data_IF_741270057194
#
_entry.id   IF_741270057194
#
_cell.length_a   1.000
_cell.length_b   1.000
_cell.length_c   1.000
_cell.angle_alpha   90.00
_cell.angle_beta   90.00
_cell.angle_gamma   90.00
#
_symmetry.space_group_name_H-M   'P 1'
#
loop_
_entity.id
_entity.type
_entity.pdbx_description
1 polymer ?
#
# COMPACT_ATOMS: atom_id res chain seq x y z
N UNK A 1 2.38 20.81 -0.38
CA UNK A 1 2.88 20.71 0.71
C UNK A 1 4.25 20.79 1.48
N UNK A 2 3.85 21.16 2.57
CA UNK A 2 5.09 20.62 3.37
C UNK A 2 5.30 19.29 3.95
N UNK A 3 5.74 18.48 3.27
CA UNK A 3 5.75 16.96 3.58
C UNK A 3 6.35 16.83 4.99
N UNK A 4 7.73 17.09 5.36
CA UNK A 4 8.42 16.97 6.65
C UNK A 4 7.70 17.65 7.37
N UNK A 5 7.34 18.61 7.57
CA UNK A 5 6.48 19.33 8.65
C UNK A 5 4.96 18.38 8.87
N UNK A 6 4.43 17.88 8.06
CA UNK A 6 3.32 17.64 8.00
C UNK A 6 3.60 15.45 8.93
N UNK A 7 4.97 15.00 7.99
CA UNK A 7 5.06 13.76 8.94
C UNK A 7 5.44 14.16 10.37
N UNK A 8 6.73 15.18 10.54
CA UNK A 8 6.76 15.23 11.85
C UNK A 8 5.40 15.37 12.89
N UNK A 9 4.66 16.35 12.23
CA UNK A 9 3.41 16.48 13.35
C UNK A 9 2.73 15.68 13.51
N UNK A 10 2.43 14.89 12.68
CA UNK A 10 1.71 13.17 12.46
C UNK A 10 2.37 12.01 12.87
N UNK A 11 3.79 12.00 13.20
CA UNK A 11 4.57 10.64 13.84
C UNK A 11 5.22 9.61 12.54
N UNK A 12 5.31 10.11 10.78
CA UNK A 12 5.21 9.34 9.95
C UNK A 12 7.38 9.00 10.47
N UNK A 13 7.19 7.73 10.26
CA UNK A 13 8.86 7.38 10.14
C UNK A 13 9.75 7.44 8.76
N UNK A 14 8.75 7.16 7.63
CA UNK A 14 9.47 7.22 6.21
C UNK A 14 8.70 7.71 5.43
N UNK A 15 8.92 8.44 4.36
CA UNK A 15 8.01 8.39 2.79
C UNK A 15 9.06 8.08 1.42
N UNK A 16 8.80 7.11 0.57
CA UNK A 16 9.76 6.76 -0.45
C UNK A 16 9.13 7.23 -1.55
N UNK A 17 9.64 7.74 -2.45
CA UNK A 17 9.49 7.91 -3.81
C UNK A 17 10.29 7.43 -4.99
N UNK A 18 9.10 6.78 -5.78
CA UNK A 18 10.04 5.76 -6.69
C UNK A 18 9.40 6.27 -8.16
N UNK A 19 10.11 6.16 -9.16
CA UNK A 19 9.81 6.63 -10.49
C UNK A 19 10.87 5.81 -11.58
N UNK A 20 10.29 5.12 -12.30
CA UNK A 20 10.51 4.05 -13.40
C UNK A 20 10.44 4.68 -14.56
N UNK A 21 10.23 5.29 -15.35
CA UNK A 21 10.30 6.53 -16.49
C UNK A 21 10.39 5.36 -17.89
N UNK A 22 10.95 4.21 -17.91
CA UNK A 22 10.82 3.00 -18.40
C UNK A 22 9.60 2.46 -18.80
N UNK A 23 8.51 2.12 -17.47
CA UNK A 23 7.43 1.12 -17.60
C UNK A 23 6.46 2.24 -16.64
N UNK A 24 6.70 3.98 -16.95
CA UNK A 24 5.58 4.66 -16.37
C UNK A 24 5.33 4.82 -15.23
N UNK A 25 6.07 3.77 -14.25
CA UNK A 25 5.89 4.24 -12.60
C UNK A 25 6.40 5.51 -12.16
N UNK A 26 5.28 5.83 -11.08
CA UNK A 26 5.71 7.00 -10.27
C UNK A 26 4.47 6.16 -9.16
N UNK A 27 5.51 6.19 -7.84
CA UNK A 27 5.04 5.48 -6.42
C UNK A 27 5.82 5.95 -5.35
N UNK A 28 4.44 5.95 -4.43
CA UNK A 28 4.60 6.40 -3.37
C UNK A 28 4.67 5.53 -2.16
N UNK A 29 5.51 5.35 -1.18
CA UNK A 29 5.27 4.49 -0.25
C UNK A 29 5.10 5.11 0.83
N UNK A 30 4.45 4.96 2.13
CA UNK A 30 4.56 5.91 3.25
C UNK A 30 4.47 4.74 4.53
N UNK A 31 5.62 4.86 5.40
CA UNK A 31 5.43 3.67 6.67
C UNK A 31 5.54 4.91 7.27
N UNK A 32 4.06 4.84 8.68
CA UNK A 32 4.05 6.26 9.27
C UNK A 32 4.17 5.11 10.69
N UNK A 33 4.25 3.96 11.44
CA UNK A 33 4.67 3.81 12.49
C UNK A 33 5.26 1.95 12.69
N UNK A 34 6.35 1.62 12.80
CA UNK A 34 6.90 0.30 13.06
C UNK A 34 6.96 -0.44 14.55
N UNK A 35 6.05 0.41 15.43
CA UNK A 35 6.22 0.01 16.71
C UNK A 35 5.72 -1.58 17.13
N UNK A 36 5.01 -1.84 16.19
CA UNK A 36 4.29 -3.16 16.09
C UNK A 36 4.87 -4.00 15.32
N UNK A 37 5.36 -3.85 14.83
CA UNK A 37 6.07 -4.72 13.61
C UNK A 37 6.34 -4.12 12.08
N UNK A 38 6.32 -5.01 11.13
CA UNK A 38 6.40 -4.17 9.93
C UNK A 38 4.90 -3.19 9.32
N UNK A 39 5.39 -2.16 8.56
CA UNK A 39 4.63 -1.56 7.83
C UNK A 39 3.54 -2.37 7.21
N UNK A 40 2.14 -2.86 7.25
CA UNK A 40 1.67 -3.29 6.50
C UNK A 40 0.21 -2.27 5.77
N UNK A 41 0.04 -2.56 4.73
CA UNK A 41 -0.55 -1.50 3.59
C UNK A 41 -1.17 -1.94 2.47
N UNK A 42 -2.18 -1.62 1.48
CA UNK A 42 -2.34 -2.09 0.33
C UNK A 42 -1.60 -0.94 -0.37
N UNK A 43 -1.72 -1.42 -1.79
CA UNK A 43 -1.50 -0.93 -3.11
C UNK A 43 -2.24 -0.40 -3.82
N UNK A 44 -2.42 1.56 -3.71
CA UNK A 44 -3.79 1.49 -4.15
C UNK A 44 -2.97 2.70 -5.86
N UNK A 45 -3.89 2.36 -6.35
CA UNK A 45 -4.03 2.67 -8.12
C UNK A 45 -5.09 3.87 -8.17
N UNK A 46 -4.09 4.90 -8.18
CA UNK A 46 -5.46 6.32 -8.20
C UNK A 46 -4.61 7.27 -8.86
N UNK A 47 -5.44 7.87 -10.13
CA UNK A 47 -4.47 9.04 -11.11
C UNK A 47 -5.37 10.39 -10.27
N UNK A 48 -4.14 10.85 -9.39
CA UNK A 48 -4.52 12.06 -8.32
C UNK A 48 -4.15 12.88 -9.47
N UNK A 49 -4.81 14.28 -9.50
CA UNK A 49 -4.24 15.43 -10.33
C UNK A 49 -3.01 16.09 -9.87
N UNK A 50 -3.02 16.07 -8.81
CA UNK A 50 -2.08 16.63 -8.30
C UNK A 50 -0.39 15.96 -7.14
N UNK A 51 0.29 15.95 -6.90
CA UNK A 51 1.33 15.07 -6.81
C UNK A 51 1.04 15.46 -5.36
N UNK A 52 1.10 16.83 -4.85
CA UNK A 52 0.20 17.09 -2.96
C UNK A 52 -0.76 16.62 -2.88
N UNK A 53 -1.83 15.72 -3.50
CA UNK A 53 -3.21 15.02 -3.49
C UNK A 53 -2.66 13.46 -3.14
N UNK A 54 -1.88 13.03 -4.00
CA UNK A 54 -0.97 11.82 -3.73
C UNK A 54 -0.34 11.42 -2.28
N UNK A 55 0.44 12.48 -2.25
CA UNK A 55 1.58 12.69 -0.80
C UNK A 55 0.79 12.56 0.10
N UNK A 56 -0.92 13.82 0.03
CA UNK A 56 -1.54 13.97 1.33
C UNK A 56 -2.35 12.45 1.34
N UNK A 57 -3.22 11.67 0.66
CA UNK A 57 -3.48 10.76 0.55
C UNK A 57 -2.81 9.69 0.97
N UNK A 58 -1.27 8.98 0.22
CA UNK A 58 -0.52 7.84 0.86
C UNK A 58 -0.11 8.17 2.21
N UNK A 59 0.22 9.41 3.24
CA UNK A 59 0.26 9.94 4.63
C UNK A 59 -0.94 9.52 5.30
N UNK A 60 -1.81 9.83 4.98
CA UNK A 60 -3.17 9.75 5.54
C UNK A 60 -3.75 8.05 5.91
N UNK A 61 -3.23 7.87 5.06
CA UNK A 61 -3.81 5.96 4.90
C UNK A 61 -2.99 5.06 5.66
N UNK A 62 -1.65 5.65 5.54
CA UNK A 62 -0.57 5.05 6.20
C UNK A 62 -0.80 5.16 7.72
N UNK A 63 -1.17 6.48 8.33
CA UNK A 63 -1.88 6.51 9.35
C UNK A 63 -3.06 5.87 10.05
N UNK A 64 -3.82 5.82 9.28
CA UNK A 64 -5.24 4.81 9.34
C UNK A 64 -4.45 3.36 9.47
N UNK A 65 -3.99 2.69 8.50
CA UNK A 65 -3.56 1.17 8.83
C UNK A 65 -2.66 1.20 10.32
N UNK A 66 -1.63 1.86 10.96
CA UNK A 66 -1.63 1.63 12.02
C UNK A 66 -2.41 1.51 12.91
N UNK A 67 -3.69 2.50 13.32
CA UNK A 67 -4.84 1.96 13.88
C UNK A 67 -5.89 1.39 13.59
N UNK A 68 -5.65 0.70 12.53
CA UNK A 68 -6.45 -0.56 11.81
C UNK A 68 -5.78 -1.59 12.59
N UNK A 69 -4.26 -2.06 12.44
CA UNK A 69 -3.81 -2.94 13.03
C UNK A 69 -4.38 -3.09 14.17
N UNK A 70 -3.77 -1.95 15.10
CA UNK A 70 -3.57 -1.83 16.68
C UNK A 70 -4.94 -2.28 17.30
N UNK A 71 -5.88 -1.82 16.51
CA UNK A 71 -7.84 -2.37 17.06
C UNK A 71 -8.25 -3.48 17.13
N UNK A 72 -7.20 -4.29 15.45
CA UNK A 72 -7.61 -5.46 15.54
C UNK A 72 -6.43 -6.58 16.15
N UNK A 73 -5.58 -5.67 17.31
CA UNK A 73 -4.57 -6.60 17.73
C UNK A 73 -3.45 -7.29 17.24
N UNK A 74 -3.16 -7.13 16.17
CA UNK A 74 -2.22 -7.45 14.90
C UNK A 74 -0.46 -6.78 15.47
N UNK A 75 0.24 -7.55 15.01
CA UNK A 75 1.54 -7.08 15.06
C UNK A 75 2.47 -6.77 14.20
N UNK A 76 1.82 -6.18 13.41
CA UNK A 76 1.66 -4.67 12.78
C UNK A 76 1.89 -3.07 12.49
N UNK A 77 2.65 -2.65 11.82
CA UNK A 77 2.33 -1.04 12.03
C UNK A 77 2.11 -1.25 11.31
N UNK A 78 1.72 0.25 10.26
CA UNK A 78 1.16 1.19 9.88
C UNK A 78 1.78 1.56 8.40
N UNK A 79 1.87 1.02 6.87
CA UNK A 79 1.74 1.45 5.48
C UNK A 79 1.07 1.84 4.71
N UNK A 80 1.06 2.45 3.22
CA UNK A 80 0.22 2.56 2.31
C UNK A 80 1.52 2.55 1.56
N UNK A 81 0.77 2.23 0.17
CA UNK A 81 1.52 2.50 -1.06
C UNK A 81 0.28 3.07 -2.10
N UNK A 82 0.84 3.90 -2.92
CA UNK A 82 0.17 4.75 -4.24
C UNK A 82 1.09 5.05 -5.33
N UNK A 83 -0.04 4.09 -6.18
CA UNK A 83 0.65 3.99 -7.67
C UNK A 83 -0.10 4.96 -8.64
N UNK A 84 0.43 6.58 -8.98
CA UNK A 84 -0.07 7.42 -9.60
C UNK A 84 -0.55 7.03 -11.08
N UNK A 85 -1.19 6.25 -11.32
CA UNK A 85 -1.91 5.91 -12.68
C UNK A 85 -3.56 5.43 -13.02
N UNK A 86 -4.25 5.27 -13.74
CA UNK A 86 -5.67 4.92 -13.85
C UNK A 86 -5.26 3.11 -14.13
N UNK A 87 -6.38 2.25 -14.01
CA UNK A 87 -6.46 1.28 -14.15
C UNK A 87 -6.27 0.18 -15.47
N UNK A 88 -5.98 1.58 -16.58
CA UNK A 88 -6.26 1.49 -17.92
C UNK A 88 -4.56 1.51 -18.41
N UNK A 89 -3.75 2.19 -17.20
CA UNK A 89 -2.54 2.79 -17.34
C UNK A 89 -1.41 1.43 -17.35
N UNK A 90 -2.17 0.61 -16.24
CA UNK A 90 -1.27 -0.18 -15.62
C UNK A 90 -1.16 -1.36 -16.88
N UNK A 91 0.77 -1.74 -16.42
CA UNK A 91 1.51 -3.01 -17.08
C UNK A 91 2.09 -4.06 -15.98
N UNK A 92 2.28 -5.20 -16.57
CA UNK A 92 2.92 -5.99 -16.22
C UNK A 92 4.38 -5.58 -15.29
N UNK A 93 4.88 -4.74 -16.40
CA UNK A 93 6.51 -4.08 -16.55
C UNK A 93 6.32 -2.82 -15.21
N UNK A 94 4.99 -2.18 -14.87
CA UNK A 94 4.48 -1.11 -13.85
C UNK A 94 4.91 -2.12 -12.66
N UNK A 95 3.68 -2.78 -12.70
CA UNK A 95 3.89 -4.07 -11.31
C UNK A 95 5.22 -4.89 -10.93
N UNK A 96 5.73 -5.04 -11.68
CA UNK A 96 7.65 -5.56 -11.29
C UNK A 96 8.16 -4.83 -11.17
N UNK A 97 8.31 -3.37 -11.44
CA UNK A 97 8.77 -2.28 -11.20
C UNK A 97 8.46 -1.95 -9.54
N UNK A 98 7.51 -2.20 -9.89
CA UNK A 98 7.11 -1.41 -7.80
C UNK A 98 7.44 -2.82 -7.32
N UNK A 99 6.80 -3.53 -7.58
CA UNK A 99 7.84 -5.39 -6.67
C UNK A 99 9.05 -4.82 -6.24
N UNK A 100 10.00 -4.64 -7.13
CA UNK A 100 11.26 -4.38 -6.70
C UNK A 100 11.54 -3.25 -5.77
N UNK A 101 10.67 -2.32 -5.98
CA UNK A 101 10.38 -0.56 -4.89
C UNK A 101 10.21 -1.69 -3.19
N UNK A 102 9.26 -2.19 -3.64
CA UNK A 102 9.02 -3.28 -2.15
C UNK A 102 10.00 -3.52 -1.52
N UNK A 103 10.95 -4.51 -2.40
CA UNK A 103 11.52 -5.46 -2.25
C UNK A 103 12.60 -4.48 -1.41
N UNK A 104 13.07 -3.64 -2.00
CA UNK A 104 14.07 -2.71 -1.49
C UNK A 104 14.36 -2.25 -0.17
N UNK A 105 12.80 -1.95 0.60
CA UNK A 105 12.72 -1.34 2.13
C UNK A 105 12.89 -2.57 2.44
N UNK A 106 12.95 -4.07 2.63
CA UNK A 106 13.92 -4.89 3.50
C UNK A 106 13.06 -5.52 3.72
N UNK A 107 11.71 -5.35 3.87
CA UNK A 107 10.79 -5.99 5.28
C UNK A 107 9.72 -4.68 6.14
N UNK A 108 10.04 -4.26 5.94
CA UNK A 108 10.12 -2.76 6.55
C UNK A 108 8.59 -2.58 6.29
N UNK A 109 8.16 -2.83 4.54
CA UNK A 109 6.43 -2.42 4.64
C UNK A 109 6.24 -3.69 3.90
N UNK A 110 5.28 -4.00 3.88
CA UNK A 110 4.30 -5.30 3.78
C UNK A 110 3.35 -5.00 2.95
N UNK A 111 3.05 -5.16 1.26
CA UNK A 111 2.19 -4.84 0.43
C UNK A 111 1.07 -5.09 0.62
N UNK A 112 -0.08 -5.21 0.13
CA UNK A 112 -1.51 -6.17 -0.40
C UNK A 112 -2.24 -5.37 -1.06
N UNK A 113 -3.85 -5.89 -1.44
CA UNK A 113 -4.29 -5.45 -2.41
C UNK A 113 -5.04 -4.04 -1.43
N UNK A 114 -5.80 -2.92 -2.74
CA UNK A 114 -6.58 -1.76 -2.37
C UNK A 114 -7.12 -1.12 -3.17
N UNK A 115 -7.50 -0.42 -2.93
CA UNK A 115 -8.78 0.14 -4.36
C UNK A 115 -7.56 0.29 -5.79
N UNK A 116 -8.22 -0.35 -6.88
CA UNK A 116 -7.48 -0.11 -8.12
C UNK A 116 -6.36 -1.40 -8.68
N UNK A 117 -6.13 -2.13 -7.08
CA UNK A 117 -5.22 -3.15 -7.36
C UNK A 117 -6.04 -4.60 -7.46
N UNK A 118 -6.16 -5.70 -8.22
CA UNK A 118 -6.23 -6.44 -7.92
C UNK A 118 -5.72 -7.78 -7.50
N UNK A 119 -6.33 -9.39 -7.41
CA UNK A 119 -5.32 -10.45 -6.85
C UNK A 119 -4.41 -11.07 -7.83
N UNK A 120 -4.80 -10.73 -9.23
CA UNK A 120 -3.33 -11.01 -10.21
C UNK A 120 -2.41 -9.77 -10.29
N UNK A 121 -3.08 -8.56 -9.92
CA UNK A 121 -1.93 -7.28 -9.90
C UNK A 121 -0.88 -7.62 -8.32
N UNK A 122 -1.00 -8.38 -7.62
CA UNK A 122 -0.62 -9.13 -6.45
C UNK A 122 0.46 -9.98 -6.44
N UNK A 123 -0.23 -10.79 -7.46
CA UNK A 123 0.43 -12.03 -8.00
C UNK A 123 1.92 -11.31 -8.85
N UNK A 124 1.46 -10.42 -9.79
CA UNK A 124 2.57 -9.98 -10.66
C UNK A 124 3.96 -9.23 -9.64
N UNK A 125 3.02 -8.68 -8.62
CA UNK A 125 4.24 -8.17 -7.64
C UNK A 125 4.69 -8.79 -7.12
N UNK A 126 4.43 -10.38 -6.76
CA UNK A 126 4.91 -11.23 -5.69
C UNK A 126 6.04 -11.98 -6.44
N UNK A 127 6.42 -12.00 -7.77
CA UNK A 127 7.54 -12.62 -8.59
C UNK A 127 8.54 -11.44 -8.08
N UNK A 128 8.97 -10.72 -7.89
CA UNK A 128 9.76 -9.52 -7.42
C UNK A 128 10.05 -9.14 -6.14
N UNK A 129 9.32 -9.43 -5.10
CA UNK A 129 9.16 -9.40 -3.52
C UNK A 129 8.43 -10.45 -3.09
N UNK A 130 9.31 -10.55 -1.56
CA UNK A 130 8.23 -12.03 -0.94
C UNK A 130 7.92 -10.91 0.26
N UNK A 131 7.94 -9.64 0.52
CA UNK A 131 6.82 -8.78 1.43
C UNK A 131 5.51 -8.46 0.77
N UNK A 132 4.69 -9.00 0.59
CA UNK A 132 3.27 -9.41 0.05
C UNK A 132 2.53 -10.38 1.11
N UNK A 133 1.24 -9.73 1.06
CA UNK A 133 -0.15 -10.44 1.52
C UNK A 133 -1.18 -10.18 0.65
N UNK A 134 -2.08 -11.20 1.31
CA UNK A 134 -3.07 -10.89 0.33
C UNK A 134 -3.05 -12.02 -1.29
N UNK A 135 -2.00 -12.81 -1.38
CA UNK A 135 -1.75 -13.90 -2.26
C UNK A 135 -3.12 -14.47 -2.37
N UNK A 136 -3.50 -15.55 -3.59
CA UNK A 136 -4.49 -16.23 -3.81
C UNK A 136 -4.10 -17.43 -3.22
N UNK A 137 -5.35 -18.08 -2.76
CA UNK A 137 -5.24 -18.95 -1.83
C UNK A 137 -4.82 -20.53 -2.59
N UNK A 138 -4.59 -20.38 -3.62
CA UNK A 138 -3.68 -21.24 -4.33
C UNK A 138 -2.30 -21.00 -4.74
N UNK A 139 -1.86 -20.17 -4.04
CA UNK A 139 -0.43 -19.79 -3.47
C UNK A 139 -0.42 -19.65 -1.88
N UNK A 140 -0.72 -19.47 -1.34
CA UNK A 140 -0.81 -20.15 0.38
C UNK A 140 -1.42 -19.03 0.67
N UNK A 141 -2.27 -17.73 -0.17
CA UNK A 141 -2.23 -16.46 0.55
C UNK A 141 -4.13 -16.46 1.08
N UNK A 142 -4.37 -15.57 1.76
CA UNK A 142 -5.55 -15.39 2.64
C UNK A 142 -6.68 -14.76 1.35
N UNK A 143 -6.45 -14.68 0.16
CA UNK A 143 -7.06 -14.40 -1.12
C UNK A 143 -7.73 -13.17 -0.94
N UNK A 144 -8.70 -12.61 -1.69
CA UNK A 144 -9.31 -11.38 -1.69
C UNK A 144 -10.21 -10.83 -0.24
N UNK A 145 -9.53 -9.66 0.50
CA UNK A 145 -10.73 -9.14 1.88
C UNK A 145 -11.96 -8.60 1.53
N UNK A 146 -12.06 -8.51 -0.01
CA UNK A 146 -13.42 -7.42 -0.47
C UNK A 146 -14.54 -7.84 0.09
N UNK A 147 -14.70 -9.30 0.35
CA UNK A 147 -16.13 -10.14 0.49
C UNK A 147 -16.09 -9.96 2.24
N UNK A 148 -15.02 -10.00 3.27
CA UNK A 148 -14.85 -9.27 4.77
C UNK A 148 -15.02 -8.17 5.38
N UNK A 149 -14.50 -7.36 4.10
CA UNK A 149 -14.85 -5.71 4.27
C UNK A 149 -16.29 -5.47 4.02
N UNK A 150 -16.85 -5.45 2.61
CA UNK A 150 -18.42 -5.79 2.79
C UNK A 150 -18.89 -6.57 4.28
N UNK A 151 -19.08 -7.61 4.46
CA UNK A 151 -19.61 -8.08 5.66
C UNK A 151 -19.43 -7.33 6.77
N UNK A 152 -18.23 -6.51 7.33
CA UNK A 152 -17.83 -5.64 8.21
C UNK A 152 -18.99 -4.12 7.94
N UNK A 153 -18.95 -3.85 6.97
CA UNK A 153 -19.78 -2.17 6.65
C UNK A 153 -21.15 -2.85 6.99
N UNK A 154 -21.50 -3.73 6.63
CA UNK A 154 -23.16 -4.11 6.46
C UNK A 154 -24.09 -3.99 7.83
N UNK A 155 -23.34 -5.11 9.30
CA UNK A 155 -23.88 -4.66 10.55
C UNK A 155 -23.68 -3.03 11.04
N UNK A 156 -22.72 -2.08 10.74
CA UNK A 156 -22.97 -0.99 10.76
C UNK A 156 -23.62 -0.04 10.10
N UNK A 157 -24.34 -0.64 9.33
CA UNK A 157 -25.43 0.55 8.21
C UNK A 157 -26.59 0.71 8.92
N UNK A 158 -26.55 0.16 9.98
CA UNK A 158 -27.84 -0.14 10.80
C UNK A 158 -28.10 0.79 12.44
#
# INVERSE_FOLDING_TARGET
MQVTEYMEAHGHEQLCVFTDTNVGLKAFIAIHDTTLGPALGGVRFWPHKTEDDALMDVLRLSKGMTYKSAAAGLDFGGGKALIVCSNDEKTEAMLRSFGKCVESLGGRYITTEDVGATTDDIEIISKETSHIAGLPISLGGSGDPSEMTAYGIYPVSY
#
